data_IF_892860983608
#
_entry.id   IF_892860983608
#
_cell.length_a   1.000
_cell.length_b   1.000
_cell.length_c   1.000
_cell.angle_alpha   90.00
_cell.angle_beta   90.00
_cell.angle_gamma   90.00
#
_symmetry.space_group_name_H-M   'P 1'
#
loop_
_entity.id
_entity.type
_entity.pdbx_description
1 polymer ?
#
# COMPACT_ATOMS: atom_id res chain seq x y z
N UNK A 1 -17.29 -9.19 4.34
CA UNK A 1 -16.03 -8.98 3.37
C UNK A 1 -16.19 -8.42 1.96
N UNK A 2 -17.34 -8.43 1.30
CA UNK A 2 -17.50 -7.46 -0.45
C UNK A 2 -16.82 -6.08 0.22
N UNK A 3 -17.36 -5.20 1.35
CA UNK A 3 -17.22 -3.90 1.82
C UNK A 3 -16.09 -3.04 2.47
N UNK A 4 -15.06 -3.91 2.86
CA UNK A 4 -13.75 -3.97 3.21
C UNK A 4 -12.64 -3.86 1.80
N UNK A 5 -13.22 -4.01 1.19
CA UNK A 5 -12.26 -4.72 -0.12
C UNK A 5 -12.46 -3.69 -1.28
N UNK A 6 -13.78 -2.69 -1.23
CA UNK A 6 -14.81 -1.76 -1.80
C UNK A 6 -13.53 -0.31 -1.68
N UNK A 7 -13.45 -0.48 0.22
CA UNK A 7 -12.86 0.51 0.48
C UNK A 7 -11.00 0.64 -0.21
N UNK A 8 -10.54 -0.89 0.05
CA UNK A 8 -8.75 -1.03 -0.50
C UNK A 8 -8.80 -1.09 -1.84
N UNK A 9 -9.51 -1.41 -2.56
CA UNK A 9 -9.85 -1.18 -4.03
C UNK A 9 -9.46 -0.22 -4.73
N UNK A 10 -9.48 1.16 -4.52
CA UNK A 10 -8.99 2.58 -5.15
C UNK A 10 -7.33 2.84 -4.33
N UNK A 11 -7.16 2.24 -3.37
CA UNK A 11 -5.87 2.51 -2.97
C UNK A 11 -4.95 1.53 -3.61
N UNK A 12 -5.20 -0.03 -3.61
CA UNK A 12 -4.30 -0.93 -3.96
C UNK A 12 -4.71 -0.93 -5.79
N UNK A 13 -5.29 -0.21 -6.45
CA UNK A 13 -5.07 -0.79 -8.00
C UNK A 13 -4.35 0.00 -8.43
N UNK A 14 -3.94 0.79 -8.23
CA UNK A 14 -2.69 1.92 -8.16
C UNK A 14 -1.43 0.91 -8.37
N UNK A 15 -1.21 0.42 -6.66
CA UNK A 15 0.08 -0.18 -6.49
C UNK A 15 0.23 -1.44 -7.28
N UNK A 16 -1.18 -2.25 -7.77
CA UNK A 16 -1.24 -3.09 -8.50
C UNK A 16 -0.71 -2.97 -9.84
N UNK A 17 -1.19 -1.93 -10.57
CA UNK A 17 -0.61 -1.54 -11.89
C UNK A 17 0.81 -1.25 -11.64
N UNK A 18 1.78 -0.62 -10.69
CA UNK A 18 3.16 -0.57 -10.37
C UNK A 18 3.62 -1.93 -10.92
N UNK A 19 3.42 -2.99 -10.26
CA UNK A 19 3.95 -4.29 -10.06
C UNK A 19 4.11 -5.21 -11.20
N UNK A 20 5.00 -5.82 -11.22
CA UNK A 20 4.82 -6.55 -12.21
C UNK A 20 4.21 -7.59 -11.45
N UNK A 21 3.59 -8.13 -12.91
CA UNK A 21 2.58 -9.19 -12.67
C UNK A 21 2.81 -10.39 -11.74
N UNK A 22 2.54 -10.93 -10.97
CA UNK A 22 3.23 -11.42 -10.14
C UNK A 22 2.85 -12.90 -9.59
N UNK A 23 1.72 -13.19 -10.61
CA UNK A 23 1.19 -14.35 -10.90
C UNK A 23 -0.75 -14.57 -10.31
N UNK A 24 -0.54 -15.62 -9.62
CA UNK A 24 -1.79 -15.62 -8.51
C UNK A 24 -1.97 -14.67 -7.44
N UNK A 25 -0.53 -14.86 -7.20
CA UNK A 25 -0.41 -13.97 -5.46
C UNK A 25 -0.23 -12.28 -6.04
N UNK A 26 -1.38 -11.63 -4.77
CA UNK A 26 -1.54 -9.98 -4.59
C UNK A 26 -0.19 -9.79 -3.78
N UNK A 27 0.54 -8.78 -3.83
CA UNK A 27 1.69 -8.35 -3.29
C UNK A 27 1.15 -6.86 -3.03
N UNK A 28 0.07 -6.60 -3.37
CA UNK A 28 -0.11 -5.08 -3.44
C UNK A 28 -0.30 -4.56 -1.90
N UNK A 29 -1.13 -5.32 -0.69
CA UNK A 29 -1.15 -5.21 0.40
C UNK A 29 -0.06 -4.75 1.40
N UNK A 30 1.03 -5.67 0.72
CA UNK A 30 2.37 -5.48 2.23
C UNK A 30 2.84 -4.91 1.12
N UNK A 31 3.01 -3.83 0.04
CA UNK A 31 4.15 -2.94 -0.68
C UNK A 31 2.39 -1.60 0.21
N UNK A 32 1.61 -1.18 0.04
CA UNK A 32 0.71 -0.92 0.83
C UNK A 32 1.07 -0.24 2.49
N UNK A 33 1.63 -1.79 2.94
CA UNK A 33 1.78 -1.22 4.13
C UNK A 33 3.30 -1.03 4.94
N UNK A 34 4.37 -0.99 3.42
CA UNK A 34 5.63 -1.28 3.29
C UNK A 34 5.58 0.36 3.18
N UNK A 35 5.16 0.75 2.41
CA UNK A 35 4.69 2.13 1.80
C UNK A 35 4.62 3.04 3.10
N UNK A 36 3.35 2.81 3.95
CA UNK A 36 2.72 3.61 4.93
C UNK A 36 3.81 3.42 6.48
N UNK A 37 4.79 2.60 6.42
CA UNK A 37 5.77 2.84 7.23
C UNK A 37 6.88 3.78 7.25
N UNK A 38 7.24 3.95 6.01
CA UNK A 38 7.75 4.51 5.18
C UNK A 38 7.58 6.13 5.36
N UNK A 39 6.26 6.55 5.06
CA UNK A 39 5.30 8.05 5.24
C UNK A 39 5.62 8.36 6.87
N UNK A 40 5.52 7.08 7.68
CA UNK A 40 5.43 7.56 8.89
C UNK A 40 6.69 7.63 9.58
N UNK A 41 7.68 7.10 9.00
CA UNK A 41 9.09 7.03 9.77
C UNK A 41 9.94 8.90 8.78
N UNK A 42 9.08 9.34 7.63
CA UNK A 42 9.60 10.32 7.05
C UNK A 42 8.60 11.84 7.82
N UNK A 43 7.50 11.42 8.52
CA UNK A 43 7.13 12.48 8.79
C UNK A 43 7.12 12.66 10.16
N UNK A 44 8.02 11.48 11.08
CA UNK A 44 8.43 11.05 12.43
C UNK A 44 9.97 12.43 12.30
N UNK A 45 10.54 11.83 10.76
CA UNK A 45 11.87 12.68 11.17
C UNK A 45 11.58 14.48 10.72
N UNK A 46 10.39 14.80 10.07
CA UNK A 46 10.80 15.87 9.79
C UNK A 46 9.40 16.64 10.46
N UNK A 47 9.08 16.01 11.57
CA UNK A 47 8.55 16.59 13.12
C UNK A 47 9.26 16.83 14.09
N UNK A 48 9.89 15.62 14.34
CA UNK A 48 10.82 15.92 15.74
C UNK A 48 12.04 16.54 15.14
N UNK A 49 12.87 16.85 14.23
CA UNK A 49 13.92 17.79 13.66
C UNK A 49 14.22 18.93 13.28
#
# INVERSE_FOLDING_TARGET
YMAINRFLEPVLRPIRNILPNTGAIDFSPLVLIILLNVVLIVLGNVIHG
#
